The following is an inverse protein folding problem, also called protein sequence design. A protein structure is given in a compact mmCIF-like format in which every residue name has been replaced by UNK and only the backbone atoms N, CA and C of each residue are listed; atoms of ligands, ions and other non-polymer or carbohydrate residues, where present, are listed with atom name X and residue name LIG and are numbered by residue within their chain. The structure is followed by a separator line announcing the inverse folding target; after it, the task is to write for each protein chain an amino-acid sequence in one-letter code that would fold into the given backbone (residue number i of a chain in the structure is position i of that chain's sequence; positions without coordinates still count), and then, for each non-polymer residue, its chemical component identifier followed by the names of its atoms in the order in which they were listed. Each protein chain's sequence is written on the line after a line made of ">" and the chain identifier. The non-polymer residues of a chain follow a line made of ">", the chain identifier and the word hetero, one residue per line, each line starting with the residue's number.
data_IF_664607386301
#
_entry.id   IF_664607386301
#
_cell.length_a   1.000
_cell.length_b   1.000
_cell.length_c   1.000
_cell.angle_alpha   90.00
_cell.angle_beta   90.00
_cell.angle_gamma   90.00
#
_symmetry.space_group_name_H-M   'P 1'
#
loop_
_entity.id
_entity.type
_entity.pdbx_description
1 polymer ?
#
# COMPACT_ATOMS: atom_id res chain seq x y z
N UNK A 1 65.34 38.06 -7.52
CA UNK A 1 65.89 37.12 -6.93
C UNK A 1 65.10 37.72 -5.66
N UNK A 2 64.43 36.55 -5.27
CA UNK A 2 63.13 36.48 -4.11
C UNK A 2 62.30 36.87 -3.92
N UNK A 3 60.98 36.35 -3.65
CA UNK A 3 60.65 35.13 -3.04
C UNK A 3 59.89 35.69 -1.96
N UNK A 4 58.38 36.00 -1.90
CA UNK A 4 57.45 36.17 -0.95
C UNK A 4 56.97 35.10 -0.60
N UNK A 5 57.68 34.09 -0.19
CA UNK A 5 56.89 33.06 0.66
C UNK A 5 56.18 33.01 1.65
N UNK A 6 54.77 32.26 1.19
CA UNK A 6 54.07 31.55 1.93
C UNK A 6 53.37 32.34 2.93
N UNK A 7 52.32 32.20 3.12
CA UNK A 7 51.14 33.13 4.09
C UNK A 7 50.90 31.39 4.98
N UNK A 8 51.48 31.11 5.60
CA UNK A 8 51.32 29.91 6.47
C UNK A 8 50.14 30.71 7.33
N UNK A 9 48.98 30.43 7.06
CA UNK A 9 48.06 30.83 7.79
C UNK A 9 48.19 29.89 9.90
N UNK A 10 48.84 30.56 10.32
CA UNK A 10 49.20 30.40 11.42
C UNK A 10 47.48 30.08 12.19
N UNK A 11 46.68 29.19 12.11
CA UNK A 11 45.59 28.14 12.64
C UNK A 11 46.49 28.30 14.23
N UNK A 12 46.45 29.79 14.94
CA UNK A 12 46.97 29.67 16.34
C UNK A 12 46.39 28.12 17.55
N UNK A 13 47.38 27.80 18.18
CA UNK A 13 47.12 27.04 18.95
C UNK A 13 46.06 26.58 19.98
N UNK A 14 45.27 28.09 19.91
CA UNK A 14 43.86 27.86 20.99
C UNK A 14 42.98 27.45 20.15
N UNK A 15 43.24 27.81 18.80
CA UNK A 15 41.89 26.94 17.66
C UNK A 15 41.77 25.30 17.68
N UNK A 16 43.20 24.92 17.55
CA UNK A 16 43.10 23.11 17.47
C UNK A 16 42.18 22.79 18.94
N UNK A 17 42.62 23.12 19.90
CA UNK A 17 42.22 23.20 21.70
C UNK A 17 40.49 23.08 21.51
N UNK A 18 40.43 23.90 20.91
CA UNK A 18 38.89 24.11 20.59
C UNK A 18 38.39 23.28 19.61
N UNK A 19 38.66 22.93 18.12
CA UNK A 19 38.34 21.92 16.92
C UNK A 19 38.74 20.57 17.85
N UNK A 20 39.20 20.42 18.69
CA UNK A 20 39.47 19.06 19.39
C UNK A 20 38.18 18.74 20.36
N UNK A 21 37.77 19.75 21.12
CA UNK A 21 36.66 19.53 22.11
C UNK A 21 35.09 19.56 20.93
N UNK A 22 35.46 20.54 20.08
CA UNK A 22 34.22 20.27 19.38
C UNK A 22 34.23 19.49 18.40
N UNK A 23 35.41 18.52 17.91
CA UNK A 23 34.81 17.01 17.58
C UNK A 23 34.85 16.53 18.49
N UNK A 24 35.13 16.39 19.65
CA UNK A 24 34.92 14.94 20.89
C UNK A 24 33.39 15.03 21.06
N UNK A 25 32.98 16.74 21.32
CA UNK A 25 31.46 16.91 21.24
C UNK A 25 30.82 16.41 20.43
N UNK A 26 31.03 16.42 19.04
CA UNK A 26 29.98 16.11 18.14
C UNK A 26 30.75 14.11 17.83
N UNK A 27 31.65 13.66 17.96
CA UNK A 27 31.24 12.02 18.25
C UNK A 27 30.55 11.41 19.20
N UNK A 28 30.41 12.63 20.64
CA UNK A 28 29.75 11.73 21.69
C UNK A 28 28.42 11.97 21.43
N UNK A 29 28.09 13.08 20.57
CA UNK A 29 26.48 13.26 19.81
C UNK A 29 26.15 12.48 18.67
N UNK A 30 26.78 12.18 18.11
CA UNK A 30 26.89 11.38 16.90
C UNK A 30 26.81 9.81 17.58
N UNK A 31 27.51 9.25 18.88
CA UNK A 31 26.99 8.14 19.58
C UNK A 31 26.23 8.04 20.03
N UNK A 32 25.59 8.66 21.16
CA UNK A 32 24.22 9.13 21.32
C UNK A 32 23.23 9.03 20.50
N UNK A 33 23.12 9.78 19.04
CA UNK A 33 22.58 9.79 18.07
C UNK A 33 22.29 8.26 18.03
N UNK A 34 23.14 7.90 17.66
CA UNK A 34 22.97 6.48 17.18
C UNK A 34 22.42 5.29 17.97
N UNK A 35 23.10 5.10 19.35
CA UNK A 35 22.63 4.04 20.29
C UNK A 35 21.09 4.56 20.38
N UNK A 36 20.71 5.87 20.45
CA UNK A 36 18.81 6.05 20.66
C UNK A 36 18.49 5.70 18.83
N UNK A 37 18.95 5.70 18.06
CA UNK A 37 18.68 4.87 16.74
C UNK A 37 18.31 3.48 16.56
N UNK A 38 19.56 2.72 17.25
CA UNK A 38 19.48 1.30 17.50
C UNK A 38 18.37 0.67 18.89
N UNK A 39 18.39 1.53 19.88
CA UNK A 39 17.68 1.11 20.91
C UNK A 39 16.13 1.45 20.79
N UNK A 40 15.46 2.23 19.43
CA UNK A 40 14.10 2.50 19.51
C UNK A 40 13.96 0.93 18.40
N UNK A 41 13.03 0.43 18.71
CA UNK A 41 12.08 -0.57 18.29
C UNK A 41 11.89 0.09 16.60
N UNK A 42 11.82 -0.69 15.55
CA UNK A 42 10.87 -0.87 14.31
C UNK A 42 9.54 -0.91 14.70
N UNK A 43 8.93 0.10 14.03
CA UNK A 43 7.09 0.14 14.36
C UNK A 43 6.99 0.36 12.87
N UNK A 44 5.48 -0.35 12.16
CA UNK A 44 4.55 -0.56 11.45
C UNK A 44 3.56 0.59 11.74
N UNK A 45 3.18 1.03 10.39
CA UNK A 45 2.24 2.35 10.38
C UNK A 45 1.78 2.01 8.74
N UNK A 46 0.69 2.59 8.78
CA UNK A 46 0.03 3.12 7.55
C UNK A 46 0.08 4.41 7.19
N UNK A 47 0.42 4.46 5.76
CA UNK A 47 0.60 6.03 5.34
C UNK A 47 -0.43 6.07 3.78
N UNK A 48 -1.22 7.46 4.04
CA UNK A 48 -1.89 6.97 3.02
C UNK A 48 -1.30 7.92 1.64
N UNK A 49 -1.64 7.20 0.64
CA UNK A 49 -1.78 7.20 -0.97
C UNK A 49 -3.18 7.64 -1.50
N UNK A 50 -2.65 7.77 -2.72
CA UNK A 50 -3.64 8.26 -3.69
C UNK A 50 -4.56 6.98 -4.15
N UNK A 51 -6.11 6.71 -3.71
CA UNK A 51 -6.67 5.15 -4.22
C UNK A 51 -6.43 4.60 -2.77
N UNK A 52 -5.71 4.49 -1.69
CA UNK A 52 -4.96 3.28 -1.24
C UNK A 52 -4.23 4.02 0.26
N UNK A 53 -3.68 3.01 0.81
CA UNK A 53 -3.12 2.82 2.17
C UNK A 53 -1.51 2.29 1.53
N UNK A 54 -0.26 2.77 1.88
CA UNK A 54 0.71 1.65 2.00
C UNK A 54 1.25 1.52 3.73
N UNK A 55 1.63 0.06 3.53
CA UNK A 55 2.17 -0.30 4.91
C UNK A 55 3.68 -0.12 4.83
N UNK A 56 3.96 0.72 6.52
CA UNK A 56 5.69 1.45 6.09
C UNK A 56 6.22 1.12 7.61
N UNK A 57 7.77 0.03 7.42
CA UNK A 57 8.01 0.08 8.31
C UNK A 57 9.38 1.47 8.79
N UNK A 58 9.36 1.75 10.14
CA UNK A 58 10.37 2.42 10.27
C UNK A 58 10.92 2.75 11.73
N UNK A 59 11.75 3.16 11.75
CA UNK A 59 12.18 4.22 13.06
C UNK A 59 12.04 5.58 13.56
N UNK A 60 11.37 5.85 14.87
CA UNK A 60 11.93 7.38 14.63
C UNK A 60 10.51 7.92 14.57
N UNK A 61 8.95 7.75 14.67
CA UNK A 61 7.90 8.06 14.70
C UNK A 61 7.45 8.56 12.67
N UNK A 62 8.49 7.64 11.84
CA UNK A 62 8.00 7.62 10.58
C UNK A 62 9.22 8.64 9.75
N UNK A 63 10.43 8.54 10.40
CA UNK A 63 11.02 9.69 9.46
C UNK A 63 12.16 8.59 8.64
N UNK A 64 12.53 7.53 9.10
CA UNK A 64 12.77 6.62 7.97
C UNK A 64 12.04 5.17 7.54
N UNK A 65 10.92 5.82 6.92
CA UNK A 65 9.77 4.84 6.83
C UNK A 65 10.28 4.10 5.44
N UNK A 66 10.68 2.80 5.57
CA UNK A 66 10.67 2.04 3.84
C UNK A 66 9.03 1.36 4.05
N UNK A 67 8.33 1.22 2.32
CA UNK A 67 7.41 0.13 2.55
C UNK A 67 7.94 -1.44 2.68
N UNK A 68 6.97 -1.55 3.42
CA UNK A 68 6.86 -3.09 3.42
C UNK A 68 6.40 -4.00 2.06
N UNK A 69 7.48 -4.76 1.88
CA UNK A 69 7.17 -5.72 0.82
C UNK A 69 6.07 -6.59 0.62
N UNK A 70 4.97 -6.23 -0.51
CA UNK A 70 3.87 -6.71 -0.61
C UNK A 70 2.61 -5.88 -0.38
N UNK A 71 2.91 -4.98 0.41
CA UNK A 71 2.16 -3.91 1.09
C UNK A 71 2.48 -1.90 0.48
N UNK A 72 3.04 -2.25 -0.48
CA UNK A 72 3.91 -0.85 -0.56
C UNK A 72 2.51 -0.02 -1.58
N UNK A 73 1.49 -0.84 -1.62
CA UNK A 73 -0.18 -0.13 -2.15
C UNK A 73 -1.23 -1.02 -1.79
N UNK A 74 -1.86 -0.59 -0.88
CA UNK A 74 -3.49 -1.69 -0.73
C UNK A 74 -4.28 -0.80 -0.89
N UNK A 75 -5.28 -0.74 -1.80
CA UNK A 75 -6.25 -0.38 -2.58
C UNK A 75 -7.42 -0.25 -1.60
N UNK A 76 -7.71 0.76 -0.48
CA UNK A 76 -8.48 0.53 0.20
C UNK A 76 -9.39 2.41 -0.02
N UNK A 77 -10.53 2.22 -0.23
CA UNK A 77 -11.78 3.61 -0.69
C UNK A 77 -12.36 3.81 0.86
N UNK A 78 -12.34 2.98 1.59
CA UNK A 78 -12.86 3.09 3.02
C UNK A 78 -12.38 3.92 3.62
N UNK A 79 -13.36 5.00 3.80
CA UNK A 79 -12.96 6.24 4.89
C UNK A 79 -12.46 5.81 6.43
N UNK A 80 -13.21 4.85 6.98
CA UNK A 80 -12.68 4.70 8.26
C UNK A 80 -11.36 3.91 8.47
N UNK A 81 -10.52 2.95 6.91
CA UNK A 81 -9.00 2.95 6.87
C UNK A 81 -8.16 4.20 7.13
N UNK A 82 -8.74 5.04 6.42
CA UNK A 82 -7.40 6.69 7.45
C UNK A 82 -7.84 7.19 8.37
N UNK A 83 -8.46 6.30 9.48
CA UNK A 83 -8.07 6.28 10.53
C UNK A 83 -6.92 5.78 11.06
N UNK A 84 -6.80 4.81 10.70
CA UNK A 84 -5.66 3.73 10.99
C UNK A 84 -4.14 4.54 10.51
N UNK A 85 -4.22 5.71 9.48
CA UNK A 85 -2.90 6.14 9.27
C UNK A 85 -1.91 6.53 10.23
N UNK A 86 -0.76 6.67 10.43
CA UNK A 86 0.32 7.00 11.60
C UNK A 86 0.10 6.65 12.80
N UNK A 87 -0.87 5.23 12.77
CA UNK A 87 -1.03 4.56 14.32
C UNK A 87 0.36 3.52 13.82
N UNK A 88 1.05 3.34 14.99
CA UNK A 88 1.67 2.27 14.99
C UNK A 88 1.72 1.26 15.56
N UNK A 89 1.90 0.21 14.92
CA UNK A 89 2.00 -1.11 15.42
C UNK A 89 3.00 -2.29 15.29
N UNK A 90 2.99 -3.06 16.87
CA UNK A 90 4.31 -3.86 16.78
C UNK A 90 4.69 -4.61 15.85
N UNK A 91 3.80 -5.23 14.83
CA UNK A 91 3.74 -6.10 14.11
C UNK A 91 3.12 -5.69 12.16
N UNK A 92 3.44 -6.47 11.65
CA UNK A 92 2.81 -5.78 9.81
C UNK A 92 1.43 -7.36 10.58
N UNK A 93 1.23 -7.98 11.07
CA UNK A 93 -0.27 -8.91 11.40
C UNK A 93 -1.22 -8.21 12.40
N UNK A 94 -0.36 -7.38 13.26
CA UNK A 94 -1.74 -6.14 14.27
C UNK A 94 -2.05 -5.45 13.24
N UNK A 95 -1.63 -4.73 12.30
CA UNK A 95 -1.74 -3.66 11.56
C UNK A 95 -3.03 -4.07 10.63
N UNK A 96 -2.23 -5.25 9.73
CA UNK A 96 -3.40 -6.18 8.85
C UNK A 96 -4.74 -6.43 9.45
N UNK A 97 -4.69 -7.05 10.76
CA UNK A 97 -5.96 -7.03 12.04
C UNK A 97 -6.76 -6.20 11.87
N UNK A 98 -6.04 -5.12 12.40
CA UNK A 98 -7.40 -3.92 12.34
C UNK A 98 -7.79 -3.43 11.52
N UNK A 99 -7.35 -3.73 10.21
CA UNK A 99 -7.18 -3.10 8.69
C UNK A 99 -8.41 -3.86 7.77
N UNK A 100 -8.48 -5.47 8.34
CA UNK A 100 -8.91 -6.38 7.52
C UNK A 100 -10.66 -6.49 7.79
N UNK A 101 -10.53 -6.23 8.95
CA UNK A 101 -12.88 -6.14 9.09
C UNK A 101 -13.59 -4.89 8.71
N UNK A 102 -11.78 -3.58 8.61
CA UNK A 102 -12.75 -2.60 7.61
C UNK A 102 -12.74 -2.64 6.04
N UNK A 103 -12.15 -3.40 5.88
CA UNK A 103 -12.04 -3.83 4.13
C UNK A 103 -13.29 -4.75 3.67
N UNK A 104 -13.62 -5.52 4.89
CA UNK A 104 -14.39 -6.55 4.91
C UNK A 104 -15.98 -6.05 4.75
N UNK A 105 -15.85 -5.12 5.54
CA UNK A 105 -16.92 -4.53 5.96
C UNK A 105 -17.60 -3.29 4.69
N UNK A 106 -16.33 -2.63 4.64
CA UNK A 106 -16.58 -1.49 3.40
C UNK A 106 -16.98 -2.37 2.03
N UNK A 107 -16.49 -3.88 2.31
CA UNK A 107 -16.63 -4.65 0.57
C UNK A 107 -18.04 -5.36 0.28
N UNK A 108 -18.42 -5.35 1.70
CA UNK A 108 -20.04 -6.55 2.02
C UNK A 108 -21.15 -5.09 1.94
N UNK A 109 -20.94 -3.85 2.21
CA UNK A 109 -21.46 -2.87 1.89
C UNK A 109 -21.54 -2.33 0.38
N UNK A 110 -20.58 -2.34 -0.04
CA UNK A 110 -20.38 -2.17 -1.03
C UNK A 110 -20.99 -2.63 -2.14
N UNK A 111 -21.09 -4.28 -1.98
CA UNK A 111 -21.19 -5.25 -2.72
C UNK A 111 -22.86 -5.21 -2.58
N UNK A 112 -23.53 -4.78 -1.37
CA UNK A 112 -25.02 -4.63 -0.88
C UNK A 112 -25.44 -3.58 -1.80
N UNK A 113 -24.61 -2.20 -1.65
CA UNK A 113 -25.21 -1.67 -2.45
C UNK A 113 -25.50 -1.22 -4.04
N UNK A 114 -24.83 -2.10 -4.93
CA UNK A 114 -24.97 -2.45 -6.00
C UNK A 114 -25.66 -3.50 -6.44
N UNK A 115 -25.98 -4.85 -5.45
CA UNK A 115 -26.74 -5.57 -5.37
C UNK A 115 -28.14 -5.65 -6.40
N UNK A 116 -29.24 -4.42 -6.15
CA UNK A 116 -29.99 -4.64 -7.25
C UNK A 116 -29.67 -3.97 -8.49
N UNK A 117 -29.01 -3.50 -8.58
CA UNK A 117 -28.44 -2.65 -9.88
C UNK A 117 -27.71 -3.77 -10.77
N UNK A 118 -26.90 -4.45 -9.99
CA UNK A 118 -26.66 -5.67 -10.98
C UNK A 118 -27.29 -6.57 -11.16
N UNK A 119 -28.40 -7.28 -10.42
CA UNK A 119 -29.65 -7.66 -11.16
C UNK A 119 -30.57 -7.26 -11.87
N UNK A 120 -30.69 -6.01 -12.20
CA UNK A 120 -31.33 -5.33 -13.22
C UNK A 120 -30.23 -5.31 -14.58
N UNK A 121 -28.99 -4.95 -14.77
CA UNK A 121 -28.25 -5.13 -15.34
C UNK A 121 -27.94 -6.86 -16.17
N UNK A 122 -28.04 -7.73 -15.00
CA UNK A 122 -28.13 -9.25 -15.49
C UNK A 122 -29.37 -9.67 -16.19
N UNK A 123 -30.72 -9.07 -15.88
CA UNK A 123 -31.49 -9.50 -16.62
C UNK A 123 -31.64 -8.88 -18.09
N UNK A 124 -30.77 -7.53 -18.28
CA UNK A 124 -31.02 -6.99 -19.53
C UNK A 124 -29.82 -7.75 -20.58
N UNK A 125 -29.00 -8.35 -19.95
CA UNK A 125 -28.00 -8.92 -20.71
C UNK A 125 -28.53 -10.63 -21.06
N UNK A 126 -29.46 -11.27 -20.53
CA UNK A 126 -30.14 -12.02 -20.93
C UNK A 126 -30.59 -12.50 -22.33
N UNK A 127 -30.85 -11.16 -22.98
CA UNK A 127 -31.04 -11.51 -24.39
C UNK A 127 -29.24 -11.29 -24.99
N UNK A 128 -28.57 -10.57 -24.62
CA UNK A 128 -27.06 -10.48 -25.27
C UNK A 128 -26.25 -12.12 -25.36
N UNK A 129 -26.42 -12.66 -24.41
CA UNK A 129 -25.71 -13.79 -24.13
C UNK A 129 -25.83 -14.90 -24.91
N UNK A 130 -27.27 -15.00 -25.47
CA UNK A 130 -27.32 -16.08 -26.51
C UNK A 130 -27.40 -15.63 -27.74
N UNK A 131 -27.05 -14.28 -28.10
CA UNK A 131 -26.51 -13.99 -29.35
C UNK A 131 -25.04 -14.33 -29.40
N UNK A 132 -24.66 -14.04 -28.53
CA UNK A 132 -22.62 -13.71 -28.42
C UNK A 132 -22.31 -15.47 -27.95
N UNK A 133 -23.35 -16.51 -27.80
CA UNK A 133 -23.21 -17.72 -28.25
C UNK A 133 -23.81 -18.32 -29.35
N UNK A 134 -24.42 -17.91 -30.18
CA UNK A 134 -25.14 -18.06 -31.27
C UNK A 134 -23.68 -17.32 -32.33
N UNK A 135 -23.02 -16.63 -32.13
CA UNK A 135 -21.98 -15.69 -32.92
C UNK A 135 -20.55 -16.80 -32.47
N UNK A 136 -20.14 -17.09 -31.59
CA UNK A 136 -19.15 -18.52 -30.68
C UNK A 136 -19.50 -19.89 -31.90
N UNK A 137 -21.19 -20.52 -32.44
CA UNK A 137 -21.24 -21.48 -32.57
C UNK A 137 -20.84 -21.34 -34.45
N UNK A 138 -21.17 -19.73 -34.88
CA UNK A 138 -20.90 -19.55 -36.28
C UNK A 138 -19.27 -19.32 -36.51
N UNK A 139 -18.51 -19.49 -35.01
CA UNK A 139 -17.28 -19.75 -35.63
C UNK A 139 -16.55 -18.48 -35.19
N UNK A 140 -17.03 -17.51 -34.18
CA UNK A 140 -16.47 -16.02 -34.11
C UNK A 140 -15.94 -15.88 -33.00
N UNK A 141 -14.41 -15.91 -33.00
CA UNK A 141 -13.88 -16.51 -31.66
C UNK A 141 -13.78 -15.35 -30.59
N UNK A 142 -13.46 -14.20 -31.09
CA UNK A 142 -13.48 -13.07 -30.18
C UNK A 142 -14.18 -12.66 -29.01
N UNK A 143 -15.49 -13.66 -28.93
CA UNK A 143 -16.36 -13.37 -27.64
C UNK A 143 -16.17 -14.43 -26.90
N UNK A 144 -15.37 -15.80 -26.75
CA UNK A 144 -15.30 -17.07 -26.04
C UNK A 144 -14.68 -16.38 -24.51
N UNK A 145 -13.94 -15.71 -23.73
CA UNK A 145 -13.66 -15.14 -22.47
C UNK A 145 -14.80 -14.23 -22.16
N UNK A 146 -15.49 -13.72 -23.09
CA UNK A 146 -16.71 -12.63 -22.77
C UNK A 146 -18.17 -13.35 -22.59
N UNK A 147 -18.23 -14.23 -23.19
CA UNK A 147 -19.47 -15.18 -22.89
C UNK A 147 -19.08 -16.20 -21.59
N UNK A 148 -18.10 -16.47 -21.28
CA UNK A 148 -18.17 -17.56 -20.06
C UNK A 148 -18.03 -16.23 -18.98
N UNK A 149 -17.31 -15.51 -18.81
CA UNK A 149 -17.66 -14.33 -17.99
C UNK A 149 -18.78 -13.72 -17.61
N UNK A 150 -19.34 -13.72 -18.51
CA UNK A 150 -20.67 -13.00 -18.80
C UNK A 150 -21.74 -13.68 -18.03
N UNK A 151 -21.49 -15.23 -18.84
CA UNK A 151 -22.65 -16.39 -18.04
C UNK A 151 -22.28 -16.52 -16.40
N UNK A 152 -21.14 -16.86 -16.16
CA UNK A 152 -20.74 -17.00 -14.89
C UNK A 152 -21.19 -15.96 -13.82
N UNK A 153 -20.70 -14.15 -14.38
CA UNK A 153 -21.52 -13.25 -13.32
C UNK A 153 -23.33 -13.45 -13.00
N UNK A 154 -23.77 -13.23 -14.54
CA UNK A 154 -25.32 -13.29 -14.77
C UNK A 154 -25.70 -14.55 -13.61
N UNK A 155 -24.77 -15.76 -13.29
CA UNK A 155 -25.51 -16.79 -12.52
C UNK A 155 -25.41 -16.53 -10.88
N UNK A 156 -24.21 -15.99 -10.68
CA UNK A 156 -23.90 -15.22 -8.95
C UNK A 156 -25.26 -14.06 -8.84
N UNK A 157 -24.70 -13.44 -10.13
CA UNK A 157 -25.69 -12.20 -9.45
C UNK A 157 -27.50 -12.62 -9.33
N UNK A 158 -27.80 -13.62 -9.96
CA UNK A 158 -29.45 -13.94 -10.47
C UNK A 158 -29.48 -15.41 -9.55
N UNK A 159 -28.47 -15.58 -8.43
CA UNK A 159 -28.83 -16.56 -7.66
C UNK A 159 -29.01 -17.72 -8.67
N UNK A 160 -29.10 -18.03 -9.79
CA UNK A 160 -29.64 -19.44 -10.67
C UNK A 160 -27.84 -20.46 -11.40
N UNK A 161 -27.78 -20.87 -9.64
CA UNK A 161 -26.68 -21.69 -9.70
C UNK A 161 -27.27 -23.21 -10.20
N UNK A 162 -26.63 -23.17 -11.45
CA UNK A 162 -26.22 -24.80 -12.38
C UNK A 162 -27.68 -25.36 -12.56
N UNK A 163 -29.09 -25.37 -13.44
CA UNK A 163 -29.81 -26.18 -13.73
C UNK A 163 -29.07 -26.99 -14.85
N UNK A 164 -27.53 -26.46 -14.87
CA UNK A 164 -27.00 -27.43 -15.71
C UNK A 164 -26.44 -28.35 -15.07
N UNK A 165 -27.33 -29.49 -14.88
CA UNK A 165 -27.36 -31.32 -14.71
C UNK A 165 -27.77 -31.25 -15.94
N UNK A 166 -26.63 -32.05 -17.01
CA UNK A 166 -26.63 -32.62 -18.42
C UNK A 166 -27.99 -33.78 -18.68
N UNK A 167 -28.90 -33.75 -19.22
CA UNK A 167 -29.52 -35.19 -19.68
C UNK A 167 -28.27 -36.08 -21.01
#
# INVERSE_FOLDING_TARGET
>A
MQGATGEQVVVSGINRGLLKKGSIALLVLIVLGALVLFSTPARYYFRAEQGGLSLCKGRLWGFIGSAVEGYGHIPVAAPEARELVGKAYDTVEEALSELRPIVERAAKEGLAAVAEQEKALAEAYRTVLPNVQGALLLGVTDYETRADAMARWMEVVTGKAGSRRTH
#
